data_IF_642127896634
#
_entry.id   IF_642127896634
#
_cell.length_a   1.000
_cell.length_b   1.000
_cell.length_c   1.000
_cell.angle_alpha   90.00
_cell.angle_beta   90.00
_cell.angle_gamma   90.00
#
_symmetry.space_group_name_H-M   'P 1'
#
loop_
_entity.id
_entity.type
_entity.pdbx_description
1 polymer ?
#
# COMPACT_ATOMS: atom_id res chain seq x y z
N UNK A 1 1.39 -19.63 -1.18
CA UNK A 1 2.46 -19.41 -0.01
C UNK A 1 2.98 -21.22 0.58
N UNK A 2 1.86 -22.29 1.17
CA UNK A 2 1.54 -23.51 0.87
C UNK A 2 2.46 -24.18 0.32
N UNK A 3 2.52 -23.94 -0.95
CA UNK A 3 3.38 -24.88 -2.00
C UNK A 3 4.86 -24.48 -2.36
N UNK A 4 4.99 -23.56 -1.98
CA UNK A 4 6.11 -22.28 -2.16
C UNK A 4 6.81 -22.98 -0.95
N UNK A 5 6.36 -22.96 0.31
CA UNK A 5 7.14 -23.36 1.38
C UNK A 5 7.22 -24.66 1.43
N UNK A 6 6.53 -25.70 1.12
CA UNK A 6 6.59 -27.18 1.11
C UNK A 6 7.50 -27.62 0.23
N UNK A 7 7.70 -27.01 -0.81
CA UNK A 7 8.68 -27.32 -2.22
C UNK A 7 10.11 -27.04 -1.49
N UNK A 8 10.62 -25.94 -0.82
CA UNK A 8 11.54 -25.50 -0.23
C UNK A 8 11.63 -25.82 1.24
N UNK A 9 10.70 -27.16 1.70
CA UNK A 9 11.33 -27.39 2.91
C UNK A 9 10.68 -26.56 4.48
N UNK A 10 10.25 -25.26 4.31
CA UNK A 10 10.56 -24.62 5.42
C UNK A 10 9.37 -25.12 6.00
N UNK A 11 9.94 -25.73 7.77
CA UNK A 11 9.07 -25.81 8.58
C UNK A 11 8.65 -24.43 9.72
N UNK A 12 9.68 -23.56 10.05
CA UNK A 12 9.27 -22.15 10.38
C UNK A 12 10.20 -21.03 9.83
N UNK A 13 9.54 -19.80 9.64
CA UNK A 13 10.32 -19.05 9.04
C UNK A 13 10.06 -17.31 8.92
N UNK A 14 10.44 -16.54 8.86
CA UNK A 14 10.25 -15.22 8.70
C UNK A 14 9.49 -14.90 7.57
N UNK A 15 8.41 -14.13 7.50
CA UNK A 15 7.35 -13.65 6.39
C UNK A 15 7.64 -12.21 6.15
N UNK A 16 7.91 -11.45 4.83
CA UNK A 16 8.08 -9.89 4.60
C UNK A 16 6.93 -10.01 3.88
N UNK A 17 5.84 -8.75 4.24
CA UNK A 17 5.08 -8.21 3.42
C UNK A 17 5.52 -6.93 2.99
N UNK A 18 5.14 -6.87 1.45
CA UNK A 18 5.77 -5.43 0.85
C UNK A 18 4.23 -4.83 0.18
N UNK A 19 3.88 -3.45 0.64
CA UNK A 19 2.39 -3.33 -0.07
C UNK A 19 1.07 -4.26 0.48
N UNK A 20 0.15 -4.62 -0.72
CA UNK A 20 -0.83 -5.31 -0.58
C UNK A 20 -0.28 -6.89 -0.02
N UNK A 21 0.93 -6.78 0.19
CA UNK A 21 1.67 -8.06 0.60
C UNK A 21 1.01 -8.11 2.32
N UNK A 22 1.37 -6.89 3.20
CA UNK A 22 0.57 -6.99 4.34
C UNK A 22 -0.56 -7.72 4.52
N UNK A 23 -1.43 -7.42 3.71
CA UNK A 23 -2.59 -8.28 3.83
C UNK A 23 -2.75 -10.04 4.02
N UNK A 24 -1.57 -10.16 2.83
CA UNK A 24 -1.28 -11.82 2.60
C UNK A 24 -0.52 -12.08 3.77
N UNK A 25 0.35 -11.05 4.06
CA UNK A 25 1.58 -12.04 5.47
C UNK A 25 0.24 -11.83 6.47
N UNK A 26 -0.30 -11.05 7.09
CA UNK A 26 -0.83 -11.12 8.19
C UNK A 26 -1.87 -12.28 8.16
N UNK A 27 -2.47 -12.47 6.92
CA UNK A 27 -3.43 -13.23 7.18
C UNK A 27 -3.08 -14.77 7.06
N UNK A 28 -2.03 -15.18 6.33
CA UNK A 28 -1.36 -16.30 6.66
C UNK A 28 -0.75 -16.74 7.47
N UNK A 29 0.03 -15.87 7.92
CA UNK A 29 0.86 -15.84 9.68
C UNK A 29 -0.50 -15.96 11.08
N UNK A 30 -1.90 -15.55 10.91
CA UNK A 30 -2.86 -15.58 11.50
C UNK A 30 -3.30 -17.37 11.68
N UNK A 31 -3.22 -17.61 10.21
CA UNK A 31 -3.83 -18.99 10.17
C UNK A 31 -3.00 -20.14 10.28
N UNK A 32 -1.57 -20.10 10.01
CA UNK A 32 -0.46 -20.99 10.39
C UNK A 32 0.67 -20.28 11.51
N UNK A 33 0.34 -19.98 12.60
CA UNK A 33 1.06 -19.26 13.42
C UNK A 33 2.12 -20.19 13.90
N UNK A 34 2.01 -21.40 14.03
CA UNK A 34 3.83 -22.42 14.24
C UNK A 34 4.69 -22.37 13.24
N UNK A 35 4.30 -21.87 11.89
CA UNK A 35 5.06 -21.77 10.69
C UNK A 35 5.83 -20.60 10.33
N UNK A 36 5.22 -19.37 11.16
CA UNK A 36 5.90 -18.15 11.09
C UNK A 36 6.48 -18.08 12.39
N UNK A 37 7.36 -17.81 12.21
CA UNK A 37 8.54 -17.18 13.34
C UNK A 37 8.73 -15.54 14.29
N UNK A 38 8.33 -15.35 12.82
CA UNK A 38 8.19 -13.66 12.82
C UNK A 38 7.65 -12.93 11.67
N UNK A 39 7.38 -11.42 11.48
CA UNK A 39 6.54 -10.93 10.24
C UNK A 39 7.27 -9.35 10.20
N UNK A 40 8.14 -8.69 9.15
CA UNK A 40 8.84 -7.90 8.61
C UNK A 40 7.31 -6.99 7.58
N UNK A 41 6.92 -6.14 8.35
CA UNK A 41 5.99 -5.11 7.58
C UNK A 41 6.30 -3.87 6.65
N UNK A 42 6.81 -4.31 5.66
CA UNK A 42 7.72 -2.85 4.64
C UNK A 42 6.46 -2.09 4.31
N UNK A 43 6.04 -0.90 4.47
CA UNK A 43 5.53 0.00 3.83
C UNK A 43 3.79 -0.42 2.72
N UNK A 44 3.44 -1.48 4.00
CA UNK A 44 1.95 -2.55 4.16
C UNK A 44 0.65 -1.91 3.72
N UNK A 45 -0.11 -2.18 3.21
CA UNK A 45 -1.67 -1.83 3.55
C UNK A 45 -2.21 -3.62 3.75
N UNK A 46 -2.64 -2.55 5.00
CA UNK A 46 -3.00 -4.10 6.23
C UNK A 46 -4.94 -3.71 5.89
N UNK A 47 -5.40 -3.05 5.69
CA UNK A 47 -7.35 -2.47 5.48
C UNK A 47 -7.00 -1.47 4.05
N UNK A 48 -7.23 -2.49 2.67
CA UNK A 48 -7.47 -1.99 1.39
C UNK A 48 -8.62 -0.49 1.43
N UNK A 49 -9.80 -0.50 2.30
CA UNK A 49 -10.60 0.65 2.40
C UNK A 49 -9.79 1.66 3.22
N UNK A 50 -9.76 1.53 4.22
CA UNK A 50 -8.72 2.76 4.87
C UNK A 50 -7.82 3.04 4.73
N UNK A 51 -6.86 2.10 3.40
CA UNK A 51 -5.89 2.94 2.90
C UNK A 51 -6.66 3.29 0.88
N UNK A 52 -7.57 3.63 0.88
CA UNK A 52 -8.13 3.89 -0.46
C UNK A 52 -8.34 5.59 0.41
N UNK A 53 -8.94 5.43 1.50
CA UNK A 53 -9.84 6.40 2.20
C UNK A 53 -8.52 7.51 2.29
N UNK A 54 -7.94 6.98 2.93
CA UNK A 54 -6.63 7.95 3.06
C UNK A 54 -5.63 8.27 2.45
N UNK A 55 -6.01 7.73 0.97
CA UNK A 55 -5.41 8.16 -0.11
C UNK A 55 -6.45 9.74 -0.61
N UNK A 56 -7.13 9.00 -0.91
CA UNK A 56 -8.90 10.05 -1.58
C UNK A 56 -8.91 11.61 -0.53
N UNK A 57 -8.35 11.70 1.19
CA UNK A 57 -8.45 12.53 1.86
C UNK A 57 -7.72 13.49 2.26
N UNK A 58 -5.99 12.64 1.16
CA UNK A 58 -5.01 13.17 1.10
C UNK A 58 -5.02 14.29 -0.38
N UNK A 59 -5.40 13.33 -1.41
CA UNK A 59 -5.92 13.76 -2.60
C UNK A 59 -6.66 14.82 -2.58
N UNK A 60 -7.97 14.75 -1.91
CA UNK A 60 -8.90 16.10 -2.18
C UNK A 60 -8.62 17.36 -1.32
N UNK A 61 -7.46 16.82 0.12
CA UNK A 61 -7.15 17.86 0.39
C UNK A 61 -5.54 18.92 -0.50
N UNK A 62 -4.46 17.56 -1.31
CA UNK A 62 -4.10 18.53 -2.39
C UNK A 62 -4.66 19.44 -3.44
N UNK A 63 -5.79 18.46 -4.06
CA UNK A 63 -6.55 19.42 -4.57
C UNK A 63 -7.48 20.65 -4.61
N UNK A 64 -7.32 20.75 -3.07
CA UNK A 64 -8.68 22.10 -2.93
C UNK A 64 -10.03 21.25 -2.70
N UNK A 65 -10.46 19.93 -2.65
CA UNK A 65 -11.43 19.29 -2.83
C UNK A 65 -12.03 19.16 -1.30
N UNK A 66 -13.53 19.32 -1.78
CA UNK A 66 -14.47 18.91 -0.38
C UNK A 66 -13.86 17.71 -0.10
N UNK A 67 -13.80 17.56 1.24
CA UNK A 67 -14.17 16.20 1.96
C UNK A 67 -15.17 15.96 2.62
N UNK A 68 -16.06 16.12 1.99
CA UNK A 68 -17.89 15.60 2.94
C UNK A 68 -18.37 15.15 1.92
N UNK A 69 -17.68 14.60 0.49
CA UNK A 69 -17.89 14.08 0.00
C UNK A 69 -18.05 12.38 -0.01
N UNK A 70 -19.48 11.43 0.15
CA UNK A 70 -19.85 10.70 0.36
C UNK A 70 -20.24 10.01 -1.06
N UNK A 71 -18.86 8.69 -0.91
CA UNK A 71 -18.99 8.34 -2.00
C UNK A 71 -19.94 6.62 -2.19
N UNK A 72 -20.44 6.35 -3.07
CA UNK A 72 -21.28 5.37 -3.14
C UNK A 72 -20.44 3.79 -3.16
N UNK A 73 -19.09 4.35 -4.13
CA UNK A 73 -18.24 3.09 -4.13
C UNK A 73 -16.83 3.82 -4.43
N UNK A 74 -15.93 3.51 -3.44
CA UNK A 74 -14.62 3.81 -3.24
C UNK A 74 -13.49 3.55 -4.22
N UNK A 75 -13.61 2.97 -5.18
CA UNK A 75 -12.90 3.19 -6.44
C UNK A 75 -13.41 4.64 -7.32
N UNK A 76 -14.63 4.58 -7.42
CA UNK A 76 -15.24 5.88 -8.42
C UNK A 76 -14.94 7.32 -7.93
N UNK A 77 -14.25 6.88 -6.28
CA UNK A 77 -13.64 8.33 -6.09
C UNK A 77 -12.35 8.57 -6.00
N UNK A 78 -11.40 7.27 -6.07
CA UNK A 78 -10.32 6.89 -5.88
C UNK A 78 -9.71 7.31 -7.20
N UNK A 79 -10.26 6.99 -8.47
CA UNK A 79 -9.65 7.01 -9.80
C UNK A 79 -9.59 8.23 -10.19
N UNK A 80 -10.77 9.61 -10.29
CA UNK A 80 -10.48 10.64 -10.49
C UNK A 80 -9.34 11.26 -9.85
N UNK A 81 -9.68 11.07 -8.61
CA UNK A 81 -8.28 11.95 -7.77
C UNK A 81 -6.73 11.44 -8.01
N UNK A 82 -6.75 10.17 -8.18
CA UNK A 82 -5.41 10.29 -9.02
C UNK A 82 -4.95 10.66 -9.90
N UNK A 83 -5.69 10.96 -10.88
CA UNK A 83 -5.64 10.87 -12.21
C UNK A 83 -5.64 12.65 -12.61
N UNK A 84 -6.10 13.91 -11.73
CA UNK A 84 -6.29 14.84 -11.51
C UNK A 84 -4.54 14.69 -10.35
N UNK A 85 -4.27 14.73 -9.84
CA UNK A 85 -2.93 14.69 -9.08
C UNK A 85 -1.69 14.39 -10.06
N UNK A 86 -1.78 12.99 -11.11
CA UNK A 86 -0.85 13.06 -12.39
C UNK A 86 -0.86 14.15 -13.02
N UNK A 87 -2.32 14.51 -13.70
CA UNK A 87 -1.82 15.67 -14.25
C UNK A 87 -1.22 16.77 -14.00
N UNK A 88 -1.57 17.28 -12.93
CA UNK A 88 -0.88 18.23 -11.94
C UNK A 88 0.78 18.10 -11.11
N UNK A 89 1.12 16.91 -11.69
CA UNK A 89 2.39 16.72 -11.01
C UNK A 89 2.98 16.47 -9.64
N UNK A 90 1.32 16.15 -8.69
CA UNK A 90 1.41 15.97 -7.29
C UNK A 90 1.15 14.70 -7.11
N UNK A 91 1.13 13.76 -7.76
CA UNK A 91 0.81 12.25 -7.45
C UNK A 91 1.68 11.97 -6.28
N UNK A 92 3.23 11.98 -6.39
CA UNK A 92 4.33 11.57 -5.61
C UNK A 92 4.13 12.61 -4.23
N UNK A 93 3.35 13.55 -3.83
CA UNK A 93 2.98 13.42 -2.76
C UNK A 93 1.77 12.32 -1.93
N UNK A 94 1.92 11.59 -2.19
CA UNK A 94 0.95 10.61 -1.94
C UNK A 94 1.90 9.32 -1.46
N UNK A 95 2.92 8.96 -2.08
CA UNK A 95 4.41 8.44 -1.96
C UNK A 95 5.46 9.16 -1.42
N UNK A 96 5.85 10.06 -1.33
CA UNK A 96 6.89 10.38 -0.61
C UNK A 96 6.63 11.74 0.17
N UNK A 97 7.39 12.32 1.08
CA UNK A 97 6.96 13.34 2.05
C UNK A 97 7.68 14.63 1.11
N UNK A 98 8.53 14.40 0.06
CA UNK A 98 9.05 15.52 -0.75
C UNK A 98 9.85 15.17 -1.79
N UNK A 99 9.68 16.18 -2.84
CA UNK A 99 10.18 16.36 -4.31
C UNK A 99 11.85 15.47 -4.54
N UNK A 100 12.38 15.73 -3.90
CA UNK A 100 13.91 15.29 -3.25
C UNK A 100 14.24 13.75 -2.99
N UNK A 101 13.64 13.03 -2.31
CA UNK A 101 12.72 11.63 -2.39
C UNK A 101 12.37 10.66 -2.98
N UNK A 102 11.87 11.78 -4.11
CA UNK A 102 11.45 11.05 -5.52
C UNK A 102 12.37 10.86 -6.55
N UNK A 103 12.64 12.37 -6.58
CA UNK A 103 14.18 12.37 -7.06
C UNK A 103 15.24 11.30 -7.10
N UNK A 104 15.65 11.28 -5.86
CA UNK A 104 16.38 10.21 -5.33
C UNK A 104 16.50 9.00 -5.95
N UNK A 105 14.89 8.16 -5.87
CA UNK A 105 15.06 7.16 -5.86
C UNK A 105 14.44 7.01 -7.70
N UNK A 106 14.12 8.03 -8.36
CA UNK A 106 13.79 7.93 -9.93
C UNK A 106 15.66 8.23 -10.72
N UNK A 107 16.60 8.28 -9.94
CA UNK A 107 18.30 8.79 -10.41
C UNK A 107 18.62 7.14 -10.02
N UNK A 108 18.32 6.27 -8.95
CA UNK A 108 18.25 4.67 -8.19
C UNK A 108 18.39 3.82 -9.66
N UNK A 109 16.97 4.29 -9.76
CA UNK A 109 16.36 3.68 -10.81
C UNK A 109 16.34 3.41 -12.15
N UNK A 110 17.78 4.35 -12.56
CA UNK A 110 17.57 4.74 -14.00
C UNK A 110 19.00 3.89 -14.35
#
# INVERSE_FOLDING_TARGET
MEEVTYQLKLNKFYLLGHSFGGILALNYAYKYPNKVAGIILTNVTLNMKESFMHQIAKGNQLLQLDNNVTYENIIDAFIPIQLKLLEQNMYFNLQFKNIENKMALDEIDK
#
